data_IF_816927667844
#
_entry.id   IF_816927667844
#
_cell.length_a   1.000
_cell.length_b   1.000
_cell.length_c   1.000
_cell.angle_alpha   90.00
_cell.angle_beta   90.00
_cell.angle_gamma   90.00
#
_symmetry.space_group_name_H-M   'P 1'
#
loop_
_entity.id
_entity.type
_entity.pdbx_description
1 polymer ?
#
# COMPACT_ATOMS: atom_id res chain seq x y z
N UNK A 1 18.26 13.98 8.29
CA UNK A 1 16.89 13.34 8.84
C UNK A 1 16.92 12.03 8.48
N UNK A 2 17.07 11.46 9.07
CA UNK A 2 16.86 10.07 8.80
C UNK A 2 15.87 9.59 8.99
N UNK A 3 15.12 9.09 7.59
CA UNK A 3 14.04 8.28 7.35
C UNK A 3 13.28 6.59 8.06
N UNK A 4 12.51 6.64 8.99
CA UNK A 4 11.85 5.00 8.84
C UNK A 4 10.62 4.82 7.61
N UNK A 5 11.55 3.75 6.97
CA UNK A 5 9.95 2.60 6.28
C UNK A 5 9.68 1.74 6.75
N UNK A 6 8.41 1.82 7.51
CA UNK A 6 7.87 0.32 7.26
C UNK A 6 7.70 -0.16 6.03
N UNK A 7 7.91 -0.96 5.48
CA UNK A 7 8.13 -1.82 3.93
C UNK A 7 7.42 -3.41 4.42
N UNK A 8 7.56 -3.88 3.07
CA UNK A 8 7.35 -5.54 3.23
C UNK A 8 5.52 -5.51 3.25
N UNK A 9 4.61 -4.84 3.31
CA UNK A 9 2.98 -4.52 2.67
C UNK A 9 3.30 -3.96 0.91
N UNK A 10 3.82 -5.48 0.62
CA UNK A 10 4.04 -5.22 -1.20
C UNK A 10 5.86 -5.24 -1.21
N UNK A 11 6.51 -6.11 -1.53
CA UNK A 11 7.58 -5.86 -1.81
C UNK A 11 8.43 -5.17 -2.49
N UNK A 12 7.59 -5.26 -3.23
CA UNK A 12 7.67 -4.23 -4.79
C UNK A 12 7.15 -2.78 -4.87
N UNK A 13 6.17 -2.13 -3.89
CA UNK A 13 6.09 -1.07 -3.17
C UNK A 13 7.64 -0.53 -2.46
N UNK A 14 8.30 -1.57 -1.63
CA UNK A 14 9.53 -1.36 -0.96
C UNK A 14 10.37 -0.54 -1.79
N UNK A 15 10.68 -1.70 -2.68
CA UNK A 15 11.51 -1.78 -3.58
C UNK A 15 11.64 -0.22 -4.74
N UNK A 16 10.21 0.41 -4.71
CA UNK A 16 9.93 1.40 -5.96
C UNK A 16 10.33 2.97 -4.55
N UNK A 17 9.69 2.63 -3.30
CA UNK A 17 9.78 3.64 -2.17
C UNK A 17 11.46 3.93 -2.08
N UNK A 18 12.48 3.26 -1.86
CA UNK A 18 13.73 2.98 -2.35
C UNK A 18 14.41 3.71 -3.28
N UNK A 19 14.32 3.25 -4.29
CA UNK A 19 14.96 4.19 -5.75
C UNK A 19 14.18 4.97 -5.56
N UNK A 20 12.93 5.65 -5.57
CA UNK A 20 12.84 7.18 -6.07
C UNK A 20 13.04 7.72 -4.97
N UNK A 21 13.27 7.32 -3.76
CA UNK A 21 14.14 8.37 -2.76
C UNK A 21 15.45 8.55 -2.82
N UNK A 22 16.33 7.54 -3.44
CA UNK A 22 17.75 7.44 -3.85
C UNK A 22 17.57 8.42 -4.88
N UNK A 23 17.17 8.26 -6.11
CA UNK A 23 17.14 9.25 -7.05
C UNK A 23 17.00 10.57 -6.90
N UNK A 24 15.64 11.39 -5.96
CA UNK A 24 15.20 12.15 -5.45
C UNK A 24 15.87 12.75 -4.26
N UNK A 25 16.81 12.45 -3.24
CA UNK A 25 17.99 12.79 -2.70
C UNK A 25 19.55 13.28 -3.30
N UNK A 26 19.84 12.47 -4.78
CA UNK A 26 21.21 12.39 -5.35
C UNK A 26 20.17 13.74 -5.89
N UNK A 27 19.43 14.28 -6.70
CA UNK A 27 18.81 14.77 -7.53
C UNK A 27 19.04 16.47 -6.71
N UNK A 28 19.22 16.37 -5.33
CA UNK A 28 19.41 17.38 -4.64
C UNK A 28 20.64 17.36 -3.83
N UNK A 29 21.80 17.07 -4.47
CA UNK A 29 22.76 16.56 -3.57
C UNK A 29 23.17 16.73 -1.90
N UNK A 30 21.89 16.32 -1.99
CA UNK A 30 21.21 15.68 -0.29
C UNK A 30 21.99 13.94 0.19
N UNK A 31 22.51 13.89 1.75
CA UNK A 31 22.87 12.46 1.78
C UNK A 31 21.56 11.78 2.39
N UNK A 32 21.12 10.31 1.64
CA UNK A 32 19.29 9.62 2.25
C UNK A 32 20.41 8.73 3.16
N UNK A 33 20.14 9.54 4.59
CA UNK A 33 19.50 8.40 5.75
C UNK A 33 18.52 7.73 6.12
N UNK A 34 18.50 6.39 6.15
CA UNK A 34 17.88 5.55 5.53
C UNK A 34 17.29 4.17 6.54
N UNK A 35 16.36 3.47 7.02
CA UNK A 35 16.00 2.35 7.99
C UNK A 35 14.93 1.78 7.28
N UNK A 36 14.48 0.85 6.95
CA UNK A 36 13.56 -0.24 6.30
C UNK A 36 13.08 -1.38 7.55
N UNK A 37 12.17 -1.08 8.22
CA UNK A 37 11.70 -2.66 8.83
C UNK A 37 10.44 -3.48 7.90
N UNK A 38 10.51 -4.35 8.35
CA UNK A 38 9.34 -5.59 7.37
C UNK A 38 8.27 -5.61 8.36
N UNK A 39 6.88 -5.52 7.53
CA UNK A 39 5.86 -5.63 7.93
C UNK A 39 5.50 -6.69 6.90
N UNK A 40 4.89 -7.96 7.56
CA UNK A 40 3.84 -8.97 7.18
C UNK A 40 2.62 -8.31 6.13
N UNK A 41 2.62 -8.62 4.92
CA UNK A 41 1.27 -8.16 4.22
C UNK A 41 0.05 -9.50 4.64
N UNK A 42 0.26 -11.18 4.40
CA UNK A 42 -0.89 -11.52 4.99
C UNK A 42 -1.70 -11.08 6.30
N UNK A 43 -0.51 -11.15 7.37
CA UNK A 43 -1.23 -10.18 8.46
C UNK A 43 -1.86 -9.03 8.54
N UNK A 44 -1.60 -7.76 8.21
CA UNK A 44 -1.98 -6.72 7.38
C UNK A 44 -3.34 -7.06 6.99
N UNK A 45 -3.70 -7.65 6.10
CA UNK A 45 -4.91 -7.85 4.91
C UNK A 45 -5.52 -8.51 6.23
N UNK A 46 -5.56 -9.48 6.72
CA UNK A 46 -6.29 -10.21 7.91
C UNK A 46 -6.85 -9.04 8.77
N UNK A 47 -6.00 -8.34 9.59
CA UNK A 47 -6.59 -7.00 10.83
C UNK A 47 -6.73 -5.95 9.58
N UNK A 48 -6.95 -5.91 8.37
CA UNK A 48 -7.84 -4.72 7.87
C UNK A 48 -8.95 -5.41 7.32
N UNK A 49 -9.02 -6.83 6.83
CA UNK A 49 -10.43 -7.39 6.42
C UNK A 49 -11.44 -7.74 7.74
N UNK A 50 -10.88 -7.56 8.48
CA UNK A 50 -11.49 -7.82 10.20
C UNK A 50 -11.21 -6.51 10.90
N UNK A 51 -11.15 -5.27 10.50
CA UNK A 51 -10.99 -4.06 11.36
C UNK A 51 -10.53 -3.80 12.74
N UNK A 52 -9.28 -4.38 12.63
CA UNK A 52 -8.81 -5.19 13.55
C UNK A 52 -7.34 -3.74 13.95
N UNK A 53 -7.97 -2.67 14.61
CA UNK A 53 -7.13 -1.63 13.95
C UNK A 53 -6.16 -1.33 15.12
N UNK A 54 -6.48 -2.04 16.63
CA UNK A 54 -5.64 -2.27 17.61
C UNK A 54 -4.70 -2.98 17.74
N UNK A 55 -4.68 -4.14 17.01
CA UNK A 55 -3.71 -5.05 16.81
C UNK A 55 -2.77 -4.78 15.46
N UNK A 56 -3.41 -3.77 14.75
CA UNK A 56 -2.52 -3.29 13.34
C UNK A 56 -1.51 -2.25 14.28
N UNK A 57 -1.82 -1.29 14.51
CA UNK A 57 -1.29 -0.01 15.59
C UNK A 57 -0.35 -0.74 16.38
N UNK A 58 -0.23 -2.51 17.36
CA UNK A 58 0.34 -2.49 18.19
C UNK A 58 1.45 -2.98 17.35
N UNK A 59 1.40 -3.67 16.18
CA UNK A 59 2.88 -4.20 15.14
C UNK A 59 3.17 -2.29 14.20
N UNK A 60 2.46 -1.62 14.30
CA UNK A 60 3.47 -0.58 13.63
C UNK A 60 3.84 0.21 14.91
N UNK A 61 3.67 0.05 16.23
CA UNK A 61 4.21 0.94 17.20
C UNK A 61 5.61 0.11 17.69
N UNK A 62 5.34 -1.37 17.36
CA UNK A 62 6.69 -2.09 17.69
C UNK A 62 7.79 -1.93 16.44
N UNK A 63 7.42 -1.76 15.48
CA UNK A 63 8.33 -1.43 14.76
C UNK A 63 8.80 -0.23 14.44
N UNK A 64 8.19 0.92 14.54
CA UNK A 64 8.61 2.15 14.86
C UNK A 64 9.57 2.41 15.62
N UNK A 65 9.59 1.52 17.08
CA UNK A 65 10.25 1.54 17.78
C UNK A 65 11.59 1.48 17.58
N UNK A 66 11.65 0.35 17.02
CA UNK A 66 12.71 -0.65 15.79
C UNK A 66 13.33 0.57 15.25
N UNK A 67 12.34 1.76 14.77
CA UNK A 67 13.23 2.58 13.81
C UNK A 67 13.88 3.39 14.28
N UNK A 68 12.80 4.07 15.61
CA UNK A 68 13.65 5.08 16.32
C UNK A 68 15.06 4.81 17.59
N UNK A 69 15.23 3.42 17.65
CA UNK A 69 16.24 3.49 18.55
C UNK A 69 17.46 3.03 17.26
N UNK A 70 16.84 3.08 16.20
CA UNK A 70 18.07 3.04 14.94
C UNK A 70 18.34 4.55 14.76
N UNK A 71 17.37 5.48 15.00
CA UNK A 71 17.69 6.89 14.96
C UNK A 71 17.15 7.63 14.45
N UNK A 72 15.90 7.21 13.41
CA UNK A 72 14.82 7.54 12.50
C UNK A 72 14.34 8.72 13.24
N UNK A 73 13.84 9.95 12.58
CA UNK A 73 13.49 10.72 13.46
C UNK A 73 12.11 11.40 12.55
N UNK A 74 11.72 10.62 11.37
CA UNK A 74 10.02 9.91 11.39
C UNK A 74 9.90 8.67 10.41
N UNK A 75 8.60 8.74 10.46
CA UNK A 75 8.40 7.06 10.01
C UNK A 75 7.12 7.07 8.87
N UNK A 76 7.19 6.36 7.64
CA UNK A 76 6.45 6.53 6.54
C UNK A 76 5.80 4.81 6.73
N UNK A 77 4.66 4.44 6.44
CA UNK A 77 3.97 3.15 5.72
C UNK A 77 3.89 3.48 4.55
N UNK A 78 4.70 2.25 3.96
CA UNK A 78 4.57 2.48 2.17
C UNK A 78 3.49 1.52 1.54
N UNK A 79 2.64 1.47 1.68
CA UNK A 79 1.47 0.86 1.14
C UNK A 79 -0.23 1.56 1.64
N UNK A 80 -1.08 1.97 0.36
CA UNK A 80 -2.23 2.42 0.46
C UNK A 80 -3.43 1.47 1.97
N UNK A 81 -3.24 0.64 1.60
CA UNK A 81 -4.03 -0.68 2.67
C UNK A 81 -3.49 -0.45 3.63
N UNK A 82 -2.36 -0.21 4.08
CA UNK A 82 -1.24 -0.27 5.82
C UNK A 82 -2.15 1.15 5.92
N UNK A 83 -3.03 1.97 5.41
CA UNK A 83 -2.90 3.67 5.96
C UNK A 83 -4.49 3.03 6.20
N UNK A 84 -5.38 2.38 6.49
CA UNK A 84 -6.71 2.06 7.23
C UNK A 84 -6.69 2.59 8.86
N UNK A 85 -5.67 2.24 9.31
CA UNK A 85 -5.38 2.60 10.73
C UNK A 85 -4.65 3.81 11.00
N UNK A 86 -4.64 4.28 10.44
CA UNK A 86 -2.98 5.64 10.18
C UNK A 86 -3.59 6.75 11.33
N UNK A 87 -4.49 6.63 11.19
CA UNK A 87 -5.13 7.78 12.27
C UNK A 87 -4.79 7.83 13.70
N UNK A 88 -5.40 6.53 13.73
CA UNK A 88 -5.14 6.12 15.48
C UNK A 88 -3.45 5.71 15.94
N UNK A 89 -2.55 5.12 14.59
CA UNK A 89 -1.41 4.93 14.57
C UNK A 89 -0.57 6.20 14.70
N UNK A 90 -1.18 7.47 14.43
CA UNK A 90 -0.54 8.80 14.58
C UNK A 90 -0.15 9.51 15.69
N UNK A 91 -1.48 8.91 16.39
CA UNK A 91 -2.05 9.25 17.63
C UNK A 91 -1.19 8.90 18.60
N UNK A 92 -0.10 7.57 18.42
CA UNK A 92 0.24 6.89 19.54
C UNK A 92 2.07 6.91 18.70
N UNK A 93 2.07 7.27 17.78
CA UNK A 93 3.52 7.41 17.26
C UNK A 93 4.71 7.41 17.93
N UNK A 94 5.22 7.21 18.49
CA UNK A 94 6.62 8.17 18.84
C UNK A 94 7.73 8.76 18.33
N UNK A 95 7.31 8.70 16.68
CA UNK A 95 7.98 8.92 15.66
C UNK A 95 6.96 10.07 14.68
N UNK A 96 6.84 11.24 14.22
CA UNK A 96 5.96 11.91 13.34
C UNK A 96 5.60 11.07 12.33
N UNK A 97 4.76 10.43 12.17
CA UNK A 97 4.03 9.40 11.01
C UNK A 97 3.78 10.91 9.43
N UNK A 98 4.54 10.51 8.19
CA UNK A 98 4.02 11.17 7.12
C UNK A 98 2.93 10.07 6.41
N UNK A 99 2.27 10.95 6.50
CA UNK A 99 0.67 10.18 6.05
C UNK A 99 0.55 10.25 4.62
N UNK A 100 0.13 9.45 3.76
CA UNK A 100 0.09 10.06 2.10
C UNK A 100 -0.71 10.28 2.27
N UNK A 101 -2.07 9.47 2.33
CA UNK A 101 -3.73 10.21 2.44
C UNK A 101 -3.78 11.31 2.28
N UNK A 102 -3.46 12.95 2.84
CA UNK A 102 -3.86 14.35 2.45
C UNK A 102 -3.17 14.67 0.81
N UNK A 103 -1.86 13.53 0.57
CA UNK A 103 -1.33 13.77 -0.97
C UNK A 103 -1.61 12.94 -1.89
N UNK A 104 -2.81 12.15 -1.92
CA UNK A 104 -3.07 11.10 -2.27
C UNK A 104 -4.66 11.94 -2.78
N UNK A 105 -5.24 12.45 -4.17
CA UNK A 105 -6.49 12.44 -4.99
C UNK A 105 -7.01 11.11 -5.68
N UNK A 106 -7.95 10.47 -4.95
CA UNK A 106 -8.68 9.13 -5.42
C UNK A 106 -9.49 9.67 -7.10
N UNK A 107 -9.47 10.71 -6.84
CA UNK A 107 -10.43 10.89 -8.13
C UNK A 107 -9.54 11.44 -9.11
N UNK A 108 -8.65 11.73 -9.06
CA UNK A 108 -7.34 12.17 -9.97
C UNK A 108 -6.82 10.29 -10.49
N UNK A 109 -6.59 9.81 -9.33
CA UNK A 109 -6.01 8.76 -9.98
C UNK A 109 -6.93 7.76 -10.34
N UNK A 110 -8.54 7.79 -10.36
CA UNK A 110 -9.40 7.08 -10.98
C UNK A 110 -9.37 7.66 -11.87
N UNK A 111 -9.62 8.84 -12.24
CA UNK A 111 -9.01 9.45 -13.82
C UNK A 111 -8.40 9.37 -14.71
N UNK A 112 -7.10 8.99 -14.12
CA UNK A 112 -6.09 8.29 -15.06
C UNK A 112 -6.32 6.97 -15.27
N UNK A 113 -6.53 6.00 -14.37
CA UNK A 113 -7.03 4.71 -14.87
C UNK A 113 -8.49 5.00 -15.15
N UNK A 114 -8.90 5.56 -15.67
CA UNK A 114 -10.31 4.92 -16.31
C UNK A 114 -10.06 5.50 -18.01
N UNK A 115 -9.14 6.66 -18.07
CA UNK A 115 -8.44 6.84 -19.36
C UNK A 115 -7.69 6.06 -19.84
N UNK A 116 -6.89 5.08 -18.93
CA UNK A 116 -6.02 4.20 -19.84
C UNK A 116 -6.90 2.81 -19.92
N UNK A 117 -8.01 2.57 -19.46
CA UNK A 117 -8.40 1.49 -19.65
C UNK A 117 -9.44 1.81 -20.64
N UNK A 118 -9.75 3.19 -21.10
CA UNK A 118 -11.05 3.48 -22.25
C UNK A 118 -9.85 3.37 -23.25
N UNK A 119 -8.76 3.85 -23.21
CA UNK A 119 -7.95 3.42 -24.66
C UNK A 119 -7.73 2.29 -24.98
N UNK A 120 -7.78 0.73 -23.80
CA UNK A 120 -7.57 -0.05 -24.14
C UNK A 120 -8.48 -0.94 -24.66
N UNK A 121 -9.93 -0.62 -24.11
CA UNK A 121 -11.42 -0.90 -25.06
C UNK A 121 -11.10 -0.53 -26.63
N UNK A 122 -11.03 0.48 -26.61
CA UNK A 122 -10.63 1.36 -28.33
C UNK A 122 -10.33 0.96 -28.89
N UNK A 123 -8.96 1.37 -28.56
CA UNK A 123 -7.92 1.03 -29.08
C UNK A 123 -7.45 -0.84 -29.52
N UNK A 124 -7.23 -1.06 -27.95
CA UNK A 124 -6.85 -2.60 -28.04
C UNK A 124 -8.00 -3.84 -28.01
N UNK A 125 -9.35 -3.23 -28.22
CA UNK A 125 -10.02 -4.08 -27.90
C UNK A 125 -10.48 -5.19 -27.42
N UNK A 126 -9.99 -5.03 -26.09
CA UNK A 126 -10.07 -5.99 -24.80
C UNK A 126 -11.59 -6.29 -24.54
N UNK A 127 -12.06 -7.19 -23.79
CA UNK A 127 -13.59 -7.47 -23.26
C UNK A 127 -13.72 -7.53 -22.04
N UNK A 128 -12.70 -7.33 -21.51
CA UNK A 128 -12.22 -7.27 -19.43
C UNK A 128 -11.38 -6.65 -19.17
N UNK A 129 -11.08 -6.00 -18.04
CA UNK A 129 -9.40 -5.44 -16.94
C UNK A 129 -9.59 -6.12 -16.26
N UNK A 130 -8.41 -7.22 -16.05
CA UNK A 130 -7.92 -7.79 -14.88
C UNK A 130 -7.18 -7.38 -14.02
N UNK A 131 -7.94 -6.92 -12.49
CA UNK A 131 -6.85 -6.19 -11.60
C UNK A 131 -6.07 -6.95 -10.99
N UNK A 132 -4.87 -7.25 -11.50
CA UNK A 132 -3.59 -8.14 -10.64
C UNK A 132 -3.40 -7.32 -9.35
N UNK A 133 -3.83 -6.61 -9.36
CA UNK A 133 -3.19 -5.87 -7.90
C UNK A 133 -4.27 -5.64 -6.73
N UNK A 134 -3.93 -6.04 -5.53
CA UNK A 134 -5.04 -5.70 -4.44
C UNK A 134 -4.84 -4.13 -4.11
N UNK A 135 -4.53 -3.52 -4.29
CA UNK A 135 -4.54 -1.89 -4.36
C UNK A 135 -5.59 -1.61 -5.76
N UNK A 136 -5.66 -2.11 -6.22
CA UNK A 136 -6.51 -1.32 -7.52
C UNK A 136 -8.07 -2.29 -7.19
N UNK A 137 -7.88 -3.18 -6.78
CA UNK A 137 -9.63 -3.81 -6.49
C UNK A 137 -9.73 -3.10 -5.08
N UNK A 138 -9.22 -2.16 -4.52
CA UNK A 138 -9.49 -1.13 -3.49
C UNK A 138 -10.51 0.27 -4.06
N UNK A 139 -10.08 0.40 -4.92
CA UNK A 139 -10.62 1.72 -6.11
C UNK A 139 -11.70 1.20 -6.66
N UNK A 140 -11.84 -0.02 -7.35
CA UNK A 140 -13.04 -0.12 -7.68
C UNK A 140 -13.89 -1.40 -7.29
N UNK A 141 -14.26 -1.06 -6.25
CA UNK A 141 -15.50 -2.39 -5.32
C UNK A 141 -16.41 -2.34 -6.85
N UNK A 142 -16.92 -3.75 -6.16
CA UNK A 142 -18.25 -3.96 -6.70
C UNK A 142 -19.18 -2.84 -7.19
N UNK A 143 -19.48 -2.91 -8.29
CA UNK A 143 -20.83 -1.61 -8.96
C UNK A 143 -20.04 -0.43 -9.27
N UNK A 144 -18.66 0.14 -9.00
CA UNK A 144 -18.54 1.56 -9.19
C UNK A 144 -17.32 0.94 -10.65
N UNK A 145 -17.54 0.04 -11.28
CA UNK A 145 -16.56 0.39 -12.36
C UNK A 145 -17.33 0.32 -13.32
N UNK A 146 -17.19 1.39 -14.79
CA UNK A 146 -17.45 1.74 -15.99
C UNK A 146 -17.52 0.55 -17.22
N UNK A 147 -16.68 -0.28 -16.52
CA UNK A 147 -16.32 -1.53 -17.35
C UNK A 147 -16.34 -2.57 -16.64
N UNK A 148 -16.26 -4.17 -17.20
CA UNK A 148 -16.27 -5.63 -16.98
C UNK A 148 -14.77 -5.84 -15.63
N UNK A 149 -14.72 -5.53 -14.50
CA UNK A 149 -13.56 -5.70 -13.59
C UNK A 149 -13.42 -7.73 -13.46
N UNK A 150 -12.03 -7.85 -13.30
CA UNK A 150 -12.18 -9.69 -12.86
C UNK A 150 -11.26 -9.09 -11.58
N UNK A 151 -12.01 -9.64 -10.63
CA UNK A 151 -10.62 -9.43 -9.50
C UNK A 151 -9.67 -10.87 -9.13
N UNK A 152 -8.25 -10.73 -9.51
CA UNK A 152 -7.73 -12.08 -9.54
C UNK A 152 -7.48 -13.03 -8.39
N UNK A 153 -7.24 -11.42 -6.92
CA UNK A 153 -7.13 -12.27 -6.03
C UNK A 153 -8.13 -12.96 -5.28
N UNK A 154 -9.88 -12.90 -5.29
CA UNK A 154 -10.62 -13.23 -5.43
C UNK A 154 -10.79 -14.58 -5.89
N UNK A 155 -10.77 -15.03 -7.40
CA UNK A 155 -10.76 -16.24 -7.45
C UNK A 155 -9.67 -16.74 -7.32
N UNK A 156 -8.68 -16.43 -7.09
CA UNK A 156 -7.58 -17.14 -6.38
C UNK A 156 -7.76 -17.72 -4.85
N UNK A 157 -8.27 -16.93 -4.51
CA UNK A 157 -8.51 -17.42 -2.99
C UNK A 157 -9.67 -18.28 -3.29
N UNK A 158 -10.61 -18.17 -4.00
CA UNK A 158 -11.95 -19.42 -3.91
C UNK A 158 -11.20 -20.87 -4.35
N UNK A 159 -10.12 -20.55 -5.54
CA UNK A 159 -9.44 -21.99 -5.71
C UNK A 159 -8.71 -22.57 -4.79
N UNK A 160 -8.17 -21.72 -3.95
CA UNK A 160 -7.38 -22.53 -2.63
C UNK A 160 -8.32 -23.23 -1.76
N UNK A 161 -9.53 -22.20 -1.62
CA UNK A 161 -10.61 -22.90 -0.62
C UNK A 161 -10.97 -24.43 -1.10
N UNK A 162 -11.16 -24.01 -2.60
CA UNK A 162 -12.17 -25.01 -2.86
C UNK A 162 -11.11 -26.66 -3.03
N UNK A 163 -10.08 -25.89 -3.23
CA UNK A 163 -8.89 -27.33 -2.75
C UNK A 163 -8.32 -27.88 -1.52
N UNK A 164 -8.36 -26.78 -0.79
CA UNK A 164 -8.24 -27.54 0.49
C UNK A 164 -9.52 -27.73 1.69
N UNK A 165 -10.39 -27.77 1.09
CA UNK A 165 -11.95 -28.23 1.36
C UNK A 165 -12.48 -29.79 1.05
N UNK A 166 -11.25 -30.31 -0.08
CA UNK A 166 -11.36 -31.56 -1.09
C UNK A 166 -10.70 -32.68 0.04
#
# INVERSE_FOLDING_TARGET
MHIGLIGGIGPAATDFYYRRLIAAFAARAQPLELTIVHADTPTLLRHQAADDRDAQVAIYMRLTKRLAAAGAECVVVTSIAGHFCIAEFAAVSPLPVINLLPVVDAAAERAVFDAAVRELFDEAHVEAILLGGTDLALVYRDGEAAFPVVDAAALHVDAIVARACA
#
